data_IF_650691987145
#
_entry.id   IF_650691987145
#
_cell.length_a   1.000
_cell.length_b   1.000
_cell.length_c   1.000
_cell.angle_alpha   90.00
_cell.angle_beta   90.00
_cell.angle_gamma   90.00
#
_symmetry.space_group_name_H-M   'P 1'
#
loop_
_entity.id
_entity.type
_entity.pdbx_description
1 polymer ?
#
# COMPACT_ATOMS: atom_id res chain seq x y z
N UNK A 1 16.42 10.63 3.78
CA UNK A 1 15.74 10.15 4.21
C UNK A 1 16.27 8.41 4.05
N UNK A 2 16.84 7.81 5.93
CA UNK A 2 17.31 6.62 5.09
C UNK A 2 16.62 5.68 4.45
N UNK A 3 17.53 4.76 4.20
CA UNK A 3 16.96 3.84 2.66
C UNK A 3 16.96 2.75 3.78
N UNK A 4 15.76 2.59 4.33
CA UNK A 4 15.51 1.37 5.21
C UNK A 4 15.77 0.21 4.33
N UNK A 5 16.59 -0.65 4.64
CA UNK A 5 16.31 -2.72 3.54
C UNK A 5 15.77 -3.08 4.14
N UNK A 6 14.72 -3.35 4.13
CA UNK A 6 13.90 -4.56 5.23
C UNK A 6 14.43 -5.37 5.08
N UNK A 7 14.37 -6.33 3.97
CA UNK A 7 15.16 -7.10 4.03
C UNK A 7 16.33 -7.54 4.55
N UNK A 8 17.35 -6.82 4.54
CA UNK A 8 18.39 -7.00 5.82
C UNK A 8 18.04 -6.39 6.86
N UNK A 9 17.27 -5.82 7.35
CA UNK A 9 16.11 -5.95 8.67
C UNK A 9 15.69 -7.37 9.02
N UNK A 10 15.19 -7.80 8.05
CA UNK A 10 14.85 -9.58 8.09
C UNK A 10 15.47 -10.56 8.53
N UNK A 11 16.55 -10.54 7.66
CA UNK A 11 17.41 -11.41 7.78
C UNK A 11 18.48 -11.17 8.79
N UNK A 12 18.98 -10.15 9.15
CA UNK A 12 19.74 -9.74 10.59
C UNK A 12 18.72 -9.69 11.43
N UNK A 13 17.15 -9.47 11.74
CA UNK A 13 16.37 -10.12 12.36
C UNK A 13 16.24 -12.00 12.87
N UNK A 14 16.76 -12.70 11.89
CA UNK A 14 16.31 -14.14 12.23
C UNK A 14 17.48 -14.74 12.39
N UNK A 15 19.14 -13.49 12.27
CA UNK A 15 20.50 -14.11 13.18
C UNK A 15 20.42 -13.20 13.99
N UNK A 16 19.99 -12.53 15.04
CA UNK A 16 20.50 -11.69 16.16
C UNK A 16 18.46 -11.80 16.47
N UNK A 17 18.70 -12.84 17.84
CA UNK A 17 17.15 -12.64 18.36
C UNK A 17 16.98 -11.23 19.57
N UNK A 18 17.70 -10.24 19.64
CA UNK A 18 17.72 -9.49 20.30
C UNK A 18 17.76 -8.02 19.71
N UNK A 19 17.75 -8.03 18.28
CA UNK A 19 16.97 -7.67 17.38
C UNK A 19 15.41 -7.22 17.20
N UNK A 20 15.00 -8.58 17.14
CA UNK A 20 13.32 -8.70 17.20
C UNK A 20 13.30 -8.50 18.55
N UNK A 21 13.26 -8.20 19.62
CA UNK A 21 13.28 -7.71 20.58
C UNK A 21 12.29 -5.85 20.48
N UNK A 22 12.95 -5.42 19.55
CA UNK A 22 12.54 -4.06 18.95
C UNK A 22 11.46 -3.64 17.85
N UNK A 23 11.29 -5.06 17.48
CA UNK A 23 10.21 -5.46 16.85
C UNK A 23 9.10 -5.61 17.71
N UNK A 24 8.08 -5.25 17.84
CA UNK A 24 7.16 -6.24 19.18
C UNK A 24 6.50 -7.52 18.34
N UNK A 25 6.95 -8.33 19.00
CA UNK A 25 6.29 -9.83 18.25
C UNK A 25 5.17 -10.48 18.62
N UNK A 26 4.50 -9.34 20.00
CA UNK A 26 3.44 -9.62 20.22
C UNK A 26 2.05 -9.22 19.21
N UNK A 27 3.26 -7.62 19.08
CA UNK A 27 1.90 -7.13 17.97
C UNK A 27 2.07 -7.44 16.53
N UNK A 28 3.21 -8.32 16.21
CA UNK A 28 2.56 -9.11 14.94
C UNK A 28 2.61 -10.28 15.05
N UNK A 29 1.85 -11.47 16.17
CA UNK A 29 1.57 -12.35 16.34
C UNK A 29 -0.10 -12.09 16.20
N UNK A 30 -0.13 -10.79 17.25
CA UNK A 30 -1.53 -10.42 17.23
C UNK A 30 -1.99 -9.88 16.13
N UNK A 31 -1.43 -9.50 15.05
CA UNK A 31 -2.13 -8.82 13.59
C UNK A 31 -2.05 -9.48 13.05
N UNK A 32 -1.37 -10.78 13.13
CA UNK A 32 -1.65 -12.91 12.17
C UNK A 32 -3.00 -12.92 12.18
N UNK A 33 -3.03 -12.93 13.97
CA UNK A 33 -4.25 -13.67 14.77
C UNK A 33 -5.58 -12.66 14.19
N UNK A 34 -5.29 -11.71 13.84
CA UNK A 34 -6.47 -10.68 13.91
C UNK A 34 -7.06 -10.71 12.67
N UNK A 35 -8.32 -11.19 11.88
CA UNK A 35 -8.91 -11.33 10.90
C UNK A 35 -8.24 -9.84 9.88
N UNK A 36 -7.98 -8.62 10.54
CA UNK A 36 -7.99 -7.39 9.66
C UNK A 36 -6.88 -7.44 8.57
N UNK A 37 -5.76 -8.81 8.48
CA UNK A 37 -5.06 -8.88 7.79
C UNK A 37 -5.93 -10.08 6.39
N UNK A 38 -6.28 -10.12 6.57
CA UNK A 38 -7.29 -11.35 6.02
C UNK A 38 -7.33 -10.98 4.21
N UNK A 39 -7.20 -9.51 4.26
CA UNK A 39 -6.62 -9.31 2.84
C UNK A 39 -5.08 -9.44 1.86
N UNK A 40 -4.51 -9.77 3.29
CA UNK A 40 -2.92 -10.00 2.70
C UNK A 40 -2.94 -11.41 2.38
N UNK A 41 -3.45 -12.57 2.95
CA UNK A 41 -4.09 -14.11 2.33
C UNK A 41 -3.76 -14.09 0.65
N UNK A 42 -2.88 -14.90 0.98
CA UNK A 42 -2.08 -15.41 -0.67
C UNK A 42 -2.01 -13.97 -1.67
N UNK A 43 -1.47 -12.74 -0.69
CA UNK A 43 -0.93 -12.22 -1.59
C UNK A 43 0.57 -12.27 -1.82
N UNK A 44 1.70 -11.67 -2.98
CA UNK A 44 3.23 -12.06 -3.05
C UNK A 44 3.41 -10.97 -3.50
N UNK A 45 4.72 -10.45 -3.02
CA UNK A 45 5.75 -9.15 -3.60
C UNK A 45 5.32 -9.15 -5.32
N UNK A 46 5.22 -10.20 -5.97
CA UNK A 46 5.09 -10.27 -7.13
C UNK A 46 3.83 -10.05 -7.59
N UNK A 47 3.18 -10.31 -7.34
CA UNK A 47 1.13 -10.47 -7.18
C UNK A 47 1.19 -8.47 -7.41
N UNK A 48 1.80 -8.15 -6.19
CA UNK A 48 1.08 -6.67 -5.86
C UNK A 48 1.82 -5.79 -7.21
N UNK A 49 3.11 -6.05 -7.01
CA UNK A 49 3.99 -5.77 -7.90
C UNK A 49 3.29 -5.72 -9.64
N UNK A 50 2.91 -6.63 -10.23
CA UNK A 50 1.96 -7.10 -10.93
C UNK A 50 0.91 -5.95 -11.15
N UNK A 51 -0.06 -6.05 -10.05
CA UNK A 51 -1.49 -5.94 -10.29
C UNK A 51 -1.01 -4.30 -10.19
N UNK A 52 -0.40 -3.46 -9.41
CA UNK A 52 0.14 -1.89 -9.63
C UNK A 52 0.84 -1.35 -11.33
N UNK A 53 1.01 -2.69 -11.84
CA UNK A 53 1.19 -2.54 -13.32
C UNK A 53 0.63 -2.28 -14.00
N UNK A 54 -0.20 -3.56 -14.20
CA UNK A 54 -1.74 -3.72 -14.46
C UNK A 54 -2.42 -2.60 -14.74
N UNK A 55 -2.82 -2.18 -13.27
CA UNK A 55 -3.47 -1.07 -13.28
C UNK A 55 -2.99 0.40 -13.62
N UNK A 56 -1.64 0.38 -13.98
CA UNK A 56 -0.97 1.89 -14.70
C UNK A 56 -1.14 1.54 -15.73
N UNK A 57 -1.14 0.01 -16.56
CA UNK A 57 -1.33 -0.30 -18.45
C UNK A 57 -2.82 0.39 -18.28
N UNK A 58 -3.71 -0.58 -17.59
CA UNK A 58 -5.06 -0.35 -17.77
C UNK A 58 -6.32 1.02 -17.82
N UNK A 59 -5.05 2.21 -17.05
CA UNK A 59 -5.90 3.51 -17.60
C UNK A 59 -4.58 4.40 -18.37
N UNK A 60 -3.55 3.74 -19.09
CA UNK A 60 -3.29 4.08 -20.12
C UNK A 60 -2.08 4.78 -19.94
N UNK A 61 -1.57 4.60 -18.99
CA UNK A 61 -0.17 5.06 -18.74
C UNK A 61 0.69 5.02 -19.65
N UNK A 62 1.28 5.84 -20.26
CA UNK A 62 2.27 5.32 -21.42
C UNK A 62 3.61 4.63 -20.99
N UNK A 63 3.65 3.92 -21.73
CA UNK A 63 4.84 2.96 -21.72
C UNK A 63 6.15 3.12 -20.92
N UNK A 64 7.30 3.95 -21.87
CA UNK A 64 7.92 5.02 -21.33
C UNK A 64 8.03 5.91 -19.96
N UNK A 65 6.76 5.89 -19.28
CA UNK A 65 6.49 6.29 -17.45
C UNK A 65 6.04 5.08 -16.50
N UNK A 66 5.93 4.13 -17.28
CA UNK A 66 4.96 2.88 -16.26
C UNK A 66 6.51 2.46 -15.12
N UNK A 67 8.11 2.28 -16.11
CA UNK A 67 8.87 1.98 -14.59
C UNK A 67 8.88 3.04 -13.83
N UNK A 68 8.98 4.53 -13.77
CA UNK A 68 9.19 5.01 -12.75
C UNK A 68 8.10 5.46 -11.93
N UNK A 69 6.92 5.37 -12.18
CA UNK A 69 5.84 4.99 -11.53
C UNK A 69 5.74 4.01 -11.09
N UNK A 70 6.07 2.63 -11.03
CA UNK A 70 6.10 1.51 -10.32
C UNK A 70 7.28 1.71 -9.38
N UNK A 71 8.52 2.07 -9.68
CA UNK A 71 9.53 2.63 -8.68
C UNK A 71 9.36 3.59 -7.39
N UNK A 72 8.31 4.53 -8.02
CA UNK A 72 7.29 5.71 -6.60
C UNK A 72 6.11 4.92 -6.59
N UNK A 73 5.63 3.86 -6.92
CA UNK A 73 4.84 2.97 -5.85
C UNK A 73 5.23 1.68 -5.59
N UNK A 74 7.13 1.73 -4.72
CA UNK A 74 7.15 0.51 -4.05
C UNK A 74 7.20 0.61 -2.68
N UNK A 75 6.63 -0.77 -2.51
CA UNK A 75 6.08 -0.43 -0.92
C UNK A 75 4.30 0.02 -0.79
N UNK A 76 3.45 0.14 -2.09
CA UNK A 76 2.01 0.24 -2.42
C UNK A 76 1.45 -1.06 -2.86
N UNK A 77 -0.07 -0.68 -2.51
CA UNK A 77 -0.71 -1.75 -3.51
C UNK A 77 -1.65 -1.29 -4.15
N UNK A 78 -2.24 -1.79 -5.23
CA UNK A 78 -3.49 -1.40 -5.69
C UNK A 78 -4.60 -1.71 -5.40
N UNK A 79 -5.45 -0.69 -5.02
CA UNK A 79 -6.78 -1.16 -4.37
C UNK A 79 -7.80 -1.32 -5.08
N UNK A 80 -8.23 -2.21 -5.43
CA UNK A 80 -9.29 -2.40 -6.61
C UNK A 80 -10.83 -1.98 -6.41
N UNK A 81 -11.02 -2.75 -5.53
CA UNK A 81 -12.40 -2.68 -4.25
C UNK A 81 -11.89 -1.54 -3.10
N UNK A 82 -13.56 -1.06 -3.01
CA UNK A 82 -13.15 -0.08 -1.77
C UNK A 82 -13.11 -0.58 -0.71
N UNK A 83 -13.51 -1.42 -0.12
CA UNK A 83 -13.87 -2.51 1.02
C UNK A 83 -12.32 -2.51 1.47
N UNK A 84 -11.86 -3.25 0.61
CA UNK A 84 -9.85 -3.12 0.84
C UNK A 84 -9.31 -1.18 1.07
N UNK A 85 -9.93 -0.46 0.89
CA UNK A 85 -9.31 0.82 1.47
C UNK A 85 -9.24 1.06 3.13
N UNK A 86 -8.56 1.17 3.72
CA UNK A 86 -8.32 1.16 5.13
C UNK A 86 -7.76 2.71 5.38
N UNK A 87 -8.24 3.25 6.89
CA UNK A 87 -8.75 4.52 7.38
C UNK A 87 -7.07 4.70 7.57
N UNK A 88 -6.55 5.52 8.43
CA UNK A 88 -5.41 5.96 8.93
C UNK A 88 -3.87 5.71 7.76
N UNK A 89 -4.28 4.98 7.07
CA UNK A 89 -3.18 4.61 6.10
C UNK A 89 -2.66 5.64 5.03
N UNK A 90 -1.61 6.00 4.59
CA UNK A 90 -1.18 6.47 3.38
C UNK A 90 -1.53 6.31 2.01
N UNK A 91 -1.99 7.30 1.14
CA UNK A 91 -2.64 6.73 -0.83
C UNK A 91 -2.01 8.04 -1.22
N UNK A 92 -1.80 7.24 -2.43
CA UNK A 92 -1.39 7.88 -3.89
C UNK A 92 -2.51 7.85 -4.79
N UNK A 93 -2.94 8.32 -5.72
CA UNK A 93 -3.78 8.36 -6.83
C UNK A 93 -3.54 8.92 -7.84
N UNK A 94 -3.92 8.23 -9.11
CA UNK A 94 -3.67 8.74 -10.54
C UNK A 94 -5.42 8.83 -11.14
N UNK A 95 -5.70 9.75 -11.36
CA UNK A 95 -7.10 10.30 -12.34
C UNK A 95 -7.41 9.36 -13.39
N UNK A 96 -8.34 9.07 -13.93
CA UNK A 96 -8.41 8.47 -15.06
C UNK A 96 -8.40 9.39 -16.00
N UNK A 97 -8.45 10.75 -15.57
CA UNK A 97 -8.46 11.74 -17.05
C UNK A 97 -6.99 11.96 -17.38
N UNK A 98 -6.19 11.81 -16.80
CA UNK A 98 -5.18 12.77 -16.63
C UNK A 98 -3.68 11.27 -16.42
N UNK A 99 -3.61 10.16 -17.00
CA UNK A 99 -3.44 9.17 -16.74
C UNK A 99 -1.60 9.38 -16.67
N UNK A 100 -0.72 9.02 -15.62
CA UNK A 100 0.50 9.03 -15.22
C UNK A 100 1.19 10.23 -14.44
N UNK A 101 -0.06 11.03 -13.83
CA UNK A 101 0.44 12.03 -12.77
C UNK A 101 -0.36 11.98 -11.53
N UNK A 102 0.80 10.82 -11.38
CA UNK A 102 0.35 10.22 -9.67
C UNK A 102 0.97 11.73 -8.42
N UNK A 103 -0.23 11.35 -7.98
CA UNK A 103 -0.36 12.33 -6.74
C UNK A 103 0.88 12.60 -5.53
N UNK A 104 1.17 13.27 -5.10
CA UNK A 104 2.33 13.60 -3.88
C UNK A 104 1.50 12.30 -2.27
N UNK A 105 0.21 12.26 -2.47
CA UNK A 105 -0.31 11.30 -1.69
C UNK A 105 -0.85 12.27 -0.39
N UNK A 106 -1.86 11.30 0.41
CA UNK A 106 -2.26 11.48 2.10
C UNK A 106 -2.74 10.47 2.47
N UNK A 107 -2.86 11.05 4.04
CA UNK A 107 -3.29 9.86 4.77
C UNK A 107 -5.04 10.00 4.88
N UNK A 108 -5.34 8.79 4.61
CA UNK A 108 -7.26 8.23 4.71
C UNK A 108 -7.84 8.50 5.98
N UNK A 109 -8.16 9.73 5.74
CA UNK A 109 -9.56 9.59 7.23
C UNK A 109 -10.68 9.30 7.14
N UNK A 110 -11.89 9.54 6.24
CA UNK A 110 -12.90 8.88 5.97
C UNK A 110 -13.40 8.61 4.52
N UNK A 111 -14.28 7.68 4.50
CA UNK A 111 -15.00 7.39 3.36
C UNK A 111 -16.42 7.88 3.17
N UNK A 112 -16.93 8.53 2.29
CA UNK A 112 -18.24 8.84 2.04
C UNK A 112 -18.97 8.43 0.81
N UNK A 113 -19.86 7.24 0.66
CA UNK A 113 -20.64 6.96 -0.11
C UNK A 113 -21.89 7.75 0.01
N UNK A 114 -21.77 8.24 -1.63
CA UNK A 114 -22.69 9.43 -1.92
C UNK A 114 -23.54 8.90 -2.98
N UNK A 115 -24.98 9.39 -3.49
CA UNK A 115 -25.42 8.99 -4.45
C UNK A 115 -24.73 8.95 -5.80
N UNK A 116 -23.96 10.23 -5.74
CA UNK A 116 -23.06 10.44 -7.10
C UNK A 116 -21.65 9.94 -6.93
N UNK A 117 -21.42 8.75 -6.11
CA UNK A 117 -20.33 7.94 -6.11
C UNK A 117 -19.74 8.15 -4.83
N UNK A 118 -17.85 7.34 -4.62
CA UNK A 118 -17.69 6.89 -3.57
C UNK A 118 -16.67 8.31 -3.31
N UNK A 119 -16.38 8.89 -2.13
CA UNK A 119 -15.10 10.24 -1.89
C UNK A 119 -14.64 9.69 -0.99
N UNK A 120 -13.20 9.80 -1.30
CA UNK A 120 -12.33 9.50 -0.04
C UNK A 120 -11.76 11.03 0.67
N UNK A 121 -12.17 11.10 2.15
CA UNK A 121 -11.64 12.21 2.34
C UNK A 121 -9.87 11.70 3.24
N UNK A 122 -8.99 12.69 2.88
CA UNK A 122 -8.17 12.75 3.31
C UNK A 122 -7.25 14.16 4.43
N UNK A 123 -5.75 13.74 5.08
CA UNK A 123 -5.10 14.80 5.50
C UNK A 123 -4.18 14.68 4.59
N UNK A 124 -3.59 15.75 4.38
CA UNK A 124 -1.91 15.80 3.82
C UNK A 124 -1.29 15.81 5.17
N UNK A 125 0.03 16.08 5.08
CA UNK A 125 1.23 15.69 6.15
C UNK A 125 1.09 17.35 6.93
N UNK A 126 0.83 18.32 5.99
CA UNK A 126 0.77 20.08 6.14
C UNK A 126 -0.83 19.88 7.31
N UNK A 127 -1.51 19.13 7.46
CA UNK A 127 -2.74 19.55 7.90
C UNK A 127 -3.41 19.62 7.44
N UNK A 128 -3.74 19.92 6.30
CA UNK A 128 -4.62 20.04 5.24
C UNK A 128 -6.37 19.51 4.56
N UNK A 129 -7.04 19.08 5.10
CA UNK A 129 -8.24 17.99 4.31
C UNK A 129 -8.23 18.66 2.81
N UNK A 130 -8.54 17.51 2.15
CA UNK A 130 -8.69 17.26 1.16
C UNK A 130 -9.73 16.17 0.62
N UNK A 131 -10.16 16.05 -0.88
CA UNK A 131 -11.06 14.75 -1.26
C UNK A 131 -10.87 14.65 -2.33
N UNK A 132 -10.78 13.13 -2.82
CA UNK A 132 -10.69 13.00 -4.45
C UNK A 132 -12.24 11.81 -4.39
N UNK A 133 -12.24 11.62 -5.81
CA UNK A 133 -13.42 10.96 -6.17
C UNK A 133 -12.85 9.21 -6.43
N UNK A 134 -13.26 8.45 -5.41
CA UNK A 134 -12.25 6.82 -5.39
C UNK A 134 -12.82 6.27 -7.00
N UNK A 135 -13.95 6.57 -7.78
CA UNK A 135 -14.64 5.99 -9.29
C UNK A 135 -13.60 6.74 -9.80
N UNK A 136 -13.54 8.11 -9.86
CA UNK A 136 -12.56 8.72 -11.14
C UNK A 136 -11.02 8.38 -11.32
N UNK A 137 -10.36 7.65 -10.25
CA UNK A 137 -9.12 7.70 -9.78
C UNK A 137 -8.97 5.83 -9.83
N UNK A 138 -7.66 5.74 -9.82
CA UNK A 138 -6.74 4.47 -9.37
C UNK A 138 -6.11 4.63 -8.05
N UNK A 139 -6.28 3.66 -7.47
CA UNK A 139 -5.87 3.96 -5.78
C UNK A 139 -4.93 3.38 -5.59
N UNK A 140 -3.80 3.60 -4.89
CA UNK A 140 -2.56 2.45 -4.10
C UNK A 140 -2.60 3.52 -2.44
N UNK A 141 -2.50 2.22 -1.57
CA UNK A 141 -2.31 2.51 -0.13
C UNK A 141 -0.93 1.80 0.05
N UNK A 142 -0.27 2.45 0.47
CA UNK A 142 1.22 2.29 1.12
C UNK A 142 0.53 1.11 2.61
N UNK A 143 1.35 -0.18 1.82
CA UNK A 143 1.91 -1.08 3.15
C UNK A 143 2.41 -0.69 4.41
N UNK A 144 2.09 -0.77 6.01
CA UNK A 144 2.96 -0.55 6.86
C UNK A 144 4.02 -1.58 6.99
N UNK A 145 4.82 -1.26 7.89
CA UNK A 145 6.26 -2.13 8.17
C UNK A 145 5.94 -3.51 8.81
N UNK A 146 4.91 -4.35 9.62
CA UNK A 146 4.20 -4.74 9.79
C UNK A 146 3.79 -6.17 8.46
N UNK A 147 2.68 -5.38 8.12
CA UNK A 147 2.07 -5.79 6.35
C UNK A 147 3.07 -6.05 5.55
N UNK A 148 4.56 -5.39 5.15
CA UNK A 148 5.66 -6.25 4.95
C UNK A 148 5.96 -7.35 5.36
N UNK A 149 6.35 -7.05 6.22
CA UNK A 149 6.84 -8.78 7.08
C UNK A 149 5.95 -9.59 6.92
N UNK A 150 4.50 -9.56 7.39
CA UNK A 150 3.63 -10.66 6.85
C UNK A 150 3.86 -10.89 5.73
N UNK A 151 4.12 -10.27 4.65
CA UNK A 151 4.35 -10.60 3.16
C UNK A 151 5.36 -11.32 2.87
N UNK A 152 6.49 -11.17 3.67
CA UNK A 152 7.58 -11.63 3.89
C UNK A 152 7.77 -13.12 4.29
N UNK A 153 6.89 -13.09 5.42
CA UNK A 153 6.86 -14.63 5.94
C UNK A 153 6.15 -15.21 4.87
N UNK A 154 4.99 -14.60 4.82
CA UNK A 154 4.09 -15.61 3.35
C UNK A 154 5.05 -15.95 1.99
N UNK A 155 5.87 -14.87 1.23
CA UNK A 155 6.72 -15.69 0.16
C UNK A 155 8.09 -16.32 1.09
N UNK A 156 8.15 -16.60 1.95
CA UNK A 156 9.06 -16.92 2.67
C UNK A 156 8.46 -18.78 2.58
N UNK A 157 7.39 -19.08 3.02
CA UNK A 157 6.67 -20.13 3.16
C UNK A 157 6.07 -21.04 2.19
N UNK A 158 5.86 -19.63 0.90
CA UNK A 158 5.07 -20.34 -0.05
C UNK A 158 6.42 -20.93 -1.23
N UNK A 159 7.89 -20.88 -0.62
CA UNK A 159 8.82 -21.09 -1.23
C UNK A 159 9.42 -23.47 -1.22
#
# INVERSE_FOLDING_TARGET
MTNINLRKIYEDALNDPELMGTLDIDTILDTLENNENDYLENLTFEKIQKDVYDALVDVGVPKPNIPKLCASLAGYRYVDEICNLHKGKYVRWIRRNKPGELTKGCKVVDIKFANTGICVLCITNIGRFMQYRYDDCITFQKLEIEEQLILMAYDHIAK
#
